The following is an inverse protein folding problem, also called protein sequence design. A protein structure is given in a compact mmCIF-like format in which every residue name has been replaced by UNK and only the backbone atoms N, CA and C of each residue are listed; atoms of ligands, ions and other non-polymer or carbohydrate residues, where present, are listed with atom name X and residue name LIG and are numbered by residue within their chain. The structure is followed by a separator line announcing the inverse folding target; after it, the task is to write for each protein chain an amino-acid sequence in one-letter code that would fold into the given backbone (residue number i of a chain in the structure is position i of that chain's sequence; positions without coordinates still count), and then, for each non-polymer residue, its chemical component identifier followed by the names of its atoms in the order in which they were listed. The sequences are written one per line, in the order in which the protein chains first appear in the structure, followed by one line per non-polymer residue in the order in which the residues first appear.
data_IF_279947517407
#
_entry.id   IF_279947517407
#
_cell.length_a   1.000
_cell.length_b   1.000
_cell.length_c   1.000
_cell.angle_alpha   90.00
_cell.angle_beta   90.00
_cell.angle_gamma   90.00
#
_symmetry.space_group_name_H-M   'P 1'
#
loop_
_entity.id
_entity.type
_entity.pdbx_description
1 polymer ?
#
# COMPACT_ATOMS: atom_id res chain seq x y z
N UNK A 1 -29.04 -28.94 0.85
CA UNK A 1 -28.31 -27.79 1.22
C UNK A 1 -27.92 -27.18 0.02
N UNK A 2 -28.21 -25.76 -0.41
CA UNK A 2 -27.47 -25.36 -1.93
C UNK A 2 -26.16 -24.56 -0.86
N UNK A 3 -25.34 -24.99 -1.22
CA UNK A 3 -23.84 -23.67 -1.23
C UNK A 3 -23.96 -22.38 -1.71
N UNK A 4 -23.17 -21.58 -1.51
CA UNK A 4 -23.45 -20.18 -1.43
C UNK A 4 -22.99 -19.96 -3.65
N UNK A 5 -24.16 -19.39 -4.26
CA UNK A 5 -23.95 -19.56 -5.46
C UNK A 5 -22.92 -18.52 -5.90
N UNK A 6 -22.02 -19.50 -6.59
CA UNK A 6 -20.99 -18.67 -7.22
C UNK A 6 -20.90 -17.37 -7.62
N UNK A 7 -20.28 -16.30 -7.34
CA UNK A 7 -20.38 -14.43 -7.43
C UNK A 7 -20.18 -15.04 -9.11
N UNK A 8 -21.92 -14.10 -9.48
CA UNK A 8 -21.56 -14.07 -10.89
C UNK A 8 -21.39 -12.82 -10.95
N UNK A 9 -19.58 -12.96 -11.83
CA UNK A 9 -18.73 -11.34 -12.03
C UNK A 9 -17.47 -11.84 -11.41
N UNK A 10 -16.40 -12.46 -12.38
CA UNK A 10 -15.27 -12.41 -12.53
C UNK A 10 -14.96 -11.17 -11.80
N UNK A 11 -13.68 -11.51 -10.95
CA UNK A 11 -13.20 -10.14 -10.13
C UNK A 11 -12.96 -9.07 -11.56
N UNK A 12 -13.40 -8.03 -11.70
CA UNK A 12 -12.99 -7.11 -12.56
C UNK A 12 -11.39 -6.66 -12.15
N UNK A 13 -10.89 -6.44 -10.86
CA UNK A 13 -9.76 -6.59 -10.40
C UNK A 13 -9.19 -7.51 -9.63
N UNK A 14 -7.85 -7.79 -10.21
CA UNK A 14 -6.90 -9.53 -9.87
C UNK A 14 -7.22 -8.85 -8.30
N UNK A 15 -7.65 -9.67 -7.42
CA UNK A 15 -7.25 -9.81 -5.58
C UNK A 15 -5.99 -9.74 -5.13
N UNK A 16 -5.16 -10.27 -6.07
CA UNK A 16 -3.26 -10.12 -5.68
C UNK A 16 -3.17 -8.82 -5.91
N UNK A 17 -3.37 -7.94 -6.47
CA UNK A 17 -3.16 -6.75 -6.65
C UNK A 17 -3.74 -5.65 -5.88
N UNK A 18 -4.50 -6.42 -4.18
CA UNK A 18 -4.99 -5.62 -3.33
C UNK A 18 -3.95 -5.58 -2.45
N UNK A 19 -3.33 -6.39 -2.00
CA UNK A 19 -2.60 -6.67 -0.74
C UNK A 19 -2.40 -5.61 -0.13
N UNK A 20 -1.61 -4.36 -0.95
CA UNK A 20 -0.99 -2.81 0.04
C UNK A 20 -2.48 -1.72 0.26
N UNK A 21 -3.91 -2.40 -0.52
CA UNK A 21 -4.32 -1.22 -0.79
C UNK A 21 -4.63 -0.60 -2.20
N UNK A 22 -5.19 0.53 -2.23
CA UNK A 22 -5.72 0.85 -3.50
C UNK A 22 -6.26 2.66 -3.32
N UNK A 23 -5.59 3.39 -4.47
CA UNK A 23 -6.68 4.52 -4.50
C UNK A 23 -7.28 5.09 -5.75
N UNK A 24 -8.05 5.45 -5.73
CA UNK A 24 -9.51 5.81 -7.10
C UNK A 24 -8.52 7.42 -7.42
N UNK A 25 -8.03 7.92 -8.71
CA UNK A 25 -7.41 9.04 -8.62
C UNK A 25 -9.08 10.38 -8.39
N UNK A 26 -9.29 11.11 -8.41
CA UNK A 26 -10.02 11.92 -8.74
C UNK A 26 -11.09 12.18 -9.80
N UNK A 27 -11.00 11.82 -10.87
CA UNK A 27 -11.17 11.87 -11.74
C UNK A 27 -12.45 10.41 -11.93
N UNK A 28 -12.14 9.70 -11.08
CA UNK A 28 -12.68 7.97 -11.08
C UNK A 28 -12.20 7.15 -12.17
N UNK A 29 -11.04 7.43 -13.02
CA UNK A 29 -10.62 6.69 -14.28
C UNK A 29 -9.68 5.86 -14.14
N UNK A 30 -8.70 5.93 -13.05
CA UNK A 30 -7.44 5.37 -13.01
C UNK A 30 -7.59 4.89 -11.45
N UNK A 31 -7.45 3.64 -11.53
CA UNK A 31 -7.03 3.18 -9.89
C UNK A 31 -5.86 2.65 -9.93
N UNK A 32 -4.79 3.30 -8.64
CA UNK A 32 -3.92 3.27 -7.92
C UNK A 32 -3.30 1.98 -6.99
N UNK A 33 -2.60 0.57 -7.49
CA UNK A 33 -2.43 0.22 -6.87
C UNK A 33 -1.07 -0.45 -6.39
N UNK A 34 -0.63 -0.92 -5.19
CA UNK A 34 0.50 -1.77 -5.43
C UNK A 34 0.18 -3.55 -5.00
N UNK A 35 1.05 -3.84 -6.14
CA UNK A 35 1.31 -5.69 -6.14
C UNK A 35 1.84 -5.82 -5.26
N UNK A 36 1.61 -7.55 -4.51
CA UNK A 36 2.73 -8.37 -3.92
C UNK A 36 4.10 -8.57 -4.26
N UNK A 37 4.45 -7.77 -5.35
CA UNK A 37 5.88 -7.92 -5.46
C UNK A 37 6.86 -6.15 -5.71
N UNK A 38 5.96 -5.85 -4.59
CA UNK A 38 5.81 -4.13 -4.65
C UNK A 38 6.08 -3.55 -5.61
N UNK A 39 5.29 -3.84 -6.57
CA UNK A 39 4.81 -2.47 -7.89
C UNK A 39 3.77 -1.81 -7.60
N UNK A 40 4.40 -0.47 -8.29
CA UNK A 40 2.86 0.47 -8.61
C UNK A 40 2.62 0.21 -9.42
N UNK A 41 1.38 -0.08 -9.60
CA UNK A 41 0.53 0.35 -11.27
C UNK A 41 -0.80 0.93 -11.36
N UNK A 42 -0.99 1.15 -12.46
CA UNK A 42 -2.63 1.56 -12.64
C UNK A 42 -3.21 0.84 -13.18
N UNK A 43 -4.81 0.82 -13.34
CA UNK A 43 -5.79 0.35 -13.93
C UNK A 43 -6.10 1.11 -14.27
N UNK A 44 -7.24 1.01 -15.73
CA UNK A 44 -8.32 1.92 -16.24
C UNK A 44 -9.77 1.29 -15.35
N UNK A 45 -9.92 2.31 -14.26
CA UNK A 45 -11.09 1.42 -13.52
C UNK A 45 -12.14 1.27 -13.68
N UNK A 46 -12.67 2.04 -14.96
CA UNK A 46 -14.00 0.95 -15.76
C UNK A 46 -13.69 -0.25 -16.41
N UNK A 47 -12.77 -0.26 -17.10
CA UNK A 47 -12.44 -1.58 -17.93
C UNK A 47 -11.58 -2.86 -16.88
N UNK A 48 -10.84 -2.49 -15.36
CA UNK A 48 -10.42 -3.23 -15.38
C UNK A 48 -8.58 -3.61 -15.85
N UNK A 49 -8.35 -2.65 -17.46
CA UNK A 49 -6.89 -2.96 -17.83
C UNK A 49 -5.80 -2.23 -16.75
N UNK A 50 -4.87 -3.25 -16.33
CA UNK A 50 -3.74 -2.90 -16.31
C UNK A 50 -2.83 -2.14 -17.19
N UNK A 51 -2.22 -1.09 -16.77
CA UNK A 51 -1.33 -0.33 -17.77
C UNK A 51 0.32 -0.92 -17.78
N UNK A 52 0.44 -0.75 -18.92
CA UNK A 52 2.00 -1.13 -19.07
C UNK A 52 3.03 -1.17 -17.69
N UNK A 53 3.03 -0.10 -17.59
CA UNK A 53 3.73 0.66 -16.57
C UNK A 53 3.68 -0.04 -15.03
N UNK A 54 4.75 -0.62 -14.24
CA UNK A 54 5.04 -0.78 -13.36
C UNK A 54 6.12 -0.24 -12.65
N UNK A 55 5.82 0.69 -11.65
CA UNK A 55 7.14 1.22 -11.53
C UNK A 55 7.38 0.31 -9.50
N UNK A 56 8.63 0.16 -9.82
CA UNK A 56 9.58 0.00 -8.23
C UNK A 56 8.96 1.25 -7.46
N UNK A 57 8.37 0.70 -6.51
CA UNK A 57 8.27 1.44 -5.06
C UNK A 57 8.81 0.91 -3.71
N UNK A 58 9.84 0.28 -3.85
CA UNK A 58 10.74 -0.36 -2.51
C UNK A 58 11.44 -1.12 -2.17
N UNK A 59 12.84 -1.62 -2.04
CA UNK A 59 13.53 -2.22 -1.62
C UNK A 59 13.26 -2.08 -0.58
N UNK A 60 12.31 -1.99 0.44
CA UNK A 60 11.20 -1.96 1.90
C UNK A 60 9.89 -2.52 1.79
N UNK A 61 9.38 -2.73 2.83
CA UNK A 61 8.18 -3.02 2.59
C UNK A 61 6.88 -2.00 2.79
N UNK A 62 6.07 -2.16 1.89
CA UNK A 62 4.98 -1.54 1.29
C UNK A 62 4.28 -1.52 1.87
N UNK A 63 3.31 -0.57 2.89
CA UNK A 63 2.13 -0.62 3.67
C UNK A 63 0.41 -0.42 2.89
N UNK A 64 0.99 0.71 2.24
CA UNK A 64 -0.26 1.22 1.18
C UNK A 64 -0.07 2.36 0.43
N UNK A 65 -0.72 2.45 -0.69
CA UNK A 65 -0.95 3.09 -1.08
C UNK A 65 -2.17 4.34 -0.65
N UNK A 66 -1.89 5.78 0.00
CA UNK A 66 -2.66 6.34 0.78
C UNK A 66 -3.70 7.41 -0.21
N UNK A 67 -3.06 8.01 -1.20
CA UNK A 67 -4.18 8.65 -1.91
C UNK A 67 -3.30 9.23 -3.38
N UNK A 68 -3.89 9.61 -4.28
CA UNK A 68 -3.76 10.41 -4.72
C UNK A 68 -3.51 11.74 -4.65
N UNK A 69 -2.48 12.65 -5.12
CA UNK A 69 -1.96 14.22 -4.91
C UNK A 69 -1.55 15.27 -5.56
N UNK A 70 -1.83 14.39 -6.78
CA UNK A 70 -1.90 15.51 -8.13
C UNK A 70 -2.35 14.53 -9.81
N UNK A 71 -2.38 15.49 -10.66
CA UNK A 71 -3.35 14.57 -11.43
C UNK A 71 -2.36 13.24 -12.19
N UNK A 72 -0.77 13.15 -11.77
CA UNK A 72 -0.82 12.38 -12.48
C UNK A 72 0.28 11.60 -10.88
N UNK A 73 0.59 11.78 -9.56
CA UNK A 73 0.89 12.00 -8.42
C UNK A 73 0.51 11.38 -7.29
N UNK A 74 0.84 10.24 -6.70
CA UNK A 74 -0.08 9.16 -6.48
C UNK A 74 1.24 9.19 -4.97
N UNK A 75 0.73 9.29 -3.21
CA UNK A 75 1.52 9.28 -2.19
C UNK A 75 1.06 7.40 -1.77
N UNK A 76 2.97 6.65 -1.37
CA UNK A 76 2.66 5.28 -1.32
C UNK A 76 3.09 5.99 0.38
N UNK A 77 2.73 4.34 1.45
CA UNK A 77 3.31 5.09 2.70
C UNK A 77 3.70 3.25 2.72
N UNK A 78 5.07 3.61 3.29
CA UNK A 78 6.56 2.62 3.33
C UNK A 78 6.84 2.60 4.66
N UNK A 79 6.78 1.08 4.93
CA UNK A 79 8.04 0.99 6.90
C UNK A 79 9.13 0.71 5.80
N UNK A 80 9.65 1.75 6.67
CA UNK A 80 11.92 0.69 6.70
C UNK A 80 11.60 0.94 7.84
N UNK A 81 12.97 0.25 8.76
CA UNK A 81 13.26 -0.61 9.67
C UNK A 81 12.43 -0.26 11.00
N UNK A 82 13.00 1.50 11.24
CA UNK A 82 12.55 2.22 12.36
C UNK A 82 11.19 3.21 12.18
N UNK A 83 11.35 3.26 10.82
CA UNK A 83 10.28 5.00 10.36
C UNK A 83 9.32 4.17 9.18
N UNK A 84 7.94 4.90 9.56
CA UNK A 84 6.89 5.19 8.29
C UNK A 84 7.40 6.85 7.05
N UNK A 85 7.86 6.07 5.83
CA UNK A 85 8.51 6.95 4.75
C UNK A 85 6.98 7.12 4.16
N UNK A 86 6.80 7.91 3.54
CA UNK A 86 6.27 8.66 2.51
C UNK A 86 7.02 9.03 1.34
N UNK A 87 6.42 8.16 0.59
CA UNK A 87 6.69 8.64 -1.12
C UNK A 87 5.86 8.82 -2.44
N UNK A 88 6.31 9.98 -2.98
CA UNK A 88 5.40 10.67 -4.16
C UNK A 88 5.94 9.82 -5.39
N UNK A 89 5.27 9.24 -6.13
CA UNK A 89 5.03 8.28 -7.04
C UNK A 89 4.54 8.79 -8.55
N UNK A 90 5.12 9.20 -9.21
CA UNK A 90 4.14 9.87 -10.79
C UNK A 90 4.36 8.77 -11.73
N UNK A 91 2.81 8.35 -11.99
CA UNK A 91 2.67 6.69 -12.24
C UNK A 91 2.99 7.11 -13.99
N UNK A 92 2.71 7.79 -14.38
CA UNK A 92 3.49 7.94 -15.90
C UNK A 92 5.09 7.73 -16.39
N UNK A 93 5.64 8.29 -15.37
CA UNK A 93 7.57 8.26 -15.66
C UNK A 93 7.39 7.36 -15.00
N UNK A 94 7.63 6.79 -13.66
CA UNK A 94 7.83 5.95 -12.32
C UNK A 94 9.11 6.87 -11.47
N UNK A 95 8.76 8.25 -11.86
CA UNK A 95 9.79 8.85 -11.07
C UNK A 95 9.43 8.63 -9.43
N UNK A 96 10.21 8.80 -8.79
CA UNK A 96 10.37 8.38 -7.10
C UNK A 96 10.55 9.64 -6.78
N UNK A 97 9.87 10.14 -5.25
CA UNK A 97 10.38 11.00 -4.85
C UNK A 97 9.93 10.90 -3.70
N UNK A 98 11.33 10.45 -2.07
CA UNK A 98 10.48 10.46 -0.76
C UNK A 98 10.51 11.65 -0.37
N UNK A 99 9.55 11.97 0.76
CA UNK A 99 9.29 12.96 1.08
C UNK A 99 10.31 12.91 2.73
N UNK A 100 10.88 13.99 3.09
CA UNK A 100 11.88 13.60 4.14
C UNK A 100 11.06 13.42 5.46
N UNK A 101 12.29 12.83 6.47
CA UNK A 101 11.65 11.96 7.68
C UNK A 101 11.09 12.80 8.67
N UNK A 102 11.43 14.38 8.21
CA UNK A 102 10.44 15.60 9.72
C UNK A 102 8.76 14.83 9.10
N UNK A 103 8.77 14.74 7.73
CA UNK A 103 7.18 14.60 7.94
C UNK A 103 6.56 12.78 8.30
N UNK A 104 7.64 11.90 7.96
CA UNK A 104 7.66 10.74 8.62
C UNK A 104 6.96 10.65 10.30
N UNK A 105 5.97 10.13 10.71
CA UNK A 105 5.82 9.94 11.75
C UNK A 105 6.25 8.71 12.18
N UNK A 106 7.18 9.32 13.37
CA UNK A 106 7.73 8.24 14.54
C UNK A 106 6.59 7.41 15.16
N UNK A 107 6.10 6.08 14.45
CA UNK A 107 5.29 4.94 14.84
C UNK A 107 6.22 4.47 16.25
N UNK A 108 6.50 5.15 17.63
CA UNK A 108 6.76 4.99 18.32
C UNK A 108 5.16 3.56 19.17
N UNK A 109 6.12 2.42 18.27
CA UNK A 109 5.20 1.01 19.03
C UNK A 109 5.83 0.95 20.41
N UNK A 110 5.33 1.69 21.52
CA UNK A 110 4.97 1.67 22.11
C UNK A 110 4.03 0.51 22.67
N UNK A 111 4.37 -0.24 22.36
CA UNK A 111 3.88 -1.73 22.52
C UNK A 111 3.60 -2.01 24.14
N UNK A 112 2.11 -1.40 24.17
CA UNK A 112 1.46 -1.79 25.65
C UNK A 112 1.43 -2.88 26.03
N UNK A 113 1.59 -4.06 25.00
CA UNK A 113 1.63 -5.51 25.18
C UNK A 113 2.99 -6.02 26.19
N UNK A 114 4.12 -4.94 26.09
CA UNK A 114 5.49 -5.17 26.29
C UNK A 114 5.80 -4.90 28.02
N UNK A 115 4.55 -4.20 28.30
CA UNK A 115 4.26 -4.00 30.04
C UNK A 115 3.53 -5.43 30.58
N UNK A 116 3.40 -6.35 29.80
CA UNK A 116 2.46 -7.41 30.69
C UNK A 116 3.16 -9.07 30.43
N UNK A 117 4.32 -9.00 30.38
CA UNK A 117 4.82 -10.15 30.78
C UNK A 117 5.04 -9.97 32.14
N UNK A 118 4.79 -11.52 32.83
CA UNK A 118 4.87 -11.38 34.10
C UNK A 118 6.32 -11.61 34.73
N UNK A 119 6.76 -10.97 35.52
CA UNK A 119 8.29 -11.13 35.57
C UNK A 119 8.03 -12.55 36.70
N UNK A 120 9.45 -13.90 35.84
CA UNK A 120 9.59 -15.07 36.08
C UNK A 120 10.09 -14.69 37.21
N UNK A 121 10.32 -14.19 38.62
CA UNK A 121 10.95 -14.46 40.21
C UNK A 121 11.81 -15.42 39.66
N UNK A 122 12.66 -15.48 39.49
CA UNK A 122 13.89 -16.27 40.11
C UNK A 122 14.13 -16.33 41.16
N UNK A 123 13.92 -17.14 41.84
CA UNK A 123 14.61 -17.46 43.62
C UNK A 123 15.87 -17.54 43.98
N UNK A 124 16.27 -16.76 44.72
CA UNK A 124 17.66 -17.49 45.61
C UNK A 124 17.06 -17.04 46.53
#
# INVERSE_FOLDING_TARGET
MTGPSGLVGDYRIDAALTEYGGALSPDGRTLALVTADLKLVTLDARTGRVGKRRTDVGDYEVIRVERWIGRDEVLVRRWDDDYVLLTKVHVRTGATEELDAELGESLGYDSRWARSAPETRQGS
#
